data_IF_646562799886
#
_entry.id   IF_646562799886
#
_cell.length_a   1.000
_cell.length_b   1.000
_cell.length_c   1.000
_cell.angle_alpha   90.00
_cell.angle_beta   90.00
_cell.angle_gamma   90.00
#
_symmetry.space_group_name_H-M   'P 1'
#
loop_
_entity.id
_entity.type
_entity.pdbx_description
1 polymer ?
#
# COMPACT_ATOMS: atom_id res chain seq x y z
N UNK A 1 -3.23 -15.67 -1.10
CA UNK A 1 -2.27 -16.04 -1.37
C UNK A 1 -1.91 -16.90 -0.49
N UNK A 2 -1.73 -17.18 0.32
CA UNK A 2 -1.07 -17.35 1.75
C UNK A 2 -0.25 -16.77 2.26
N UNK A 3 0.03 -15.05 1.86
CA UNK A 3 1.08 -14.53 2.60
C UNK A 3 0.76 -13.49 2.97
N UNK A 4 1.55 -12.10 3.35
CA UNK A 4 0.73 -11.18 4.10
C UNK A 4 0.73 -10.07 3.26
N UNK A 5 0.48 -10.09 2.01
CA UNK A 5 0.05 -9.72 0.57
C UNK A 5 1.16 -8.71 0.01
N UNK A 6 2.33 -8.29 0.25
CA UNK A 6 2.76 -7.52 -0.65
C UNK A 6 4.05 -6.93 0.47
N UNK A 7 5.13 -6.54 -1.34
CA UNK A 7 6.57 -6.40 -0.42
C UNK A 7 6.72 -4.97 -0.13
N UNK A 8 5.91 -4.01 -0.52
CA UNK A 8 6.08 -2.95 0.60
C UNK A 8 4.77 -2.95 1.48
N UNK A 9 4.53 -2.99 2.40
CA UNK A 9 3.76 -3.21 3.57
C UNK A 9 3.58 -1.64 4.36
N UNK A 10 2.93 -0.82 3.67
CA UNK A 10 2.55 0.24 3.84
C UNK A 10 1.18 0.44 4.68
N UNK A 11 -0.06 -0.38 4.42
CA UNK A 11 -1.10 -0.52 5.02
C UNK A 11 -1.53 0.14 6.13
N UNK A 12 -0.98 -0.64 7.35
CA UNK A 12 -1.00 0.05 8.28
C UNK A 12 -0.57 2.37 8.70
N UNK A 13 0.37 2.18 7.90
CA UNK A 13 0.19 3.25 8.11
C UNK A 13 -0.43 4.24 7.43
N UNK A 14 -0.83 3.75 6.00
CA UNK A 14 -1.53 4.32 4.95
C UNK A 14 -3.45 4.75 5.04
N UNK A 15 -3.54 3.13 5.29
CA UNK A 15 -4.68 3.23 6.18
C UNK A 15 -5.48 2.76 7.20
N UNK A 16 -4.58 2.87 8.00
CA UNK A 16 -4.55 2.63 10.16
C UNK A 16 -4.69 1.01 10.33
N UNK A 17 -4.49 0.89 11.37
CA UNK A 17 -4.21 -0.69 11.86
C UNK A 17 -5.64 -1.71 11.65
N UNK A 18 -6.60 -0.88 11.94
CA UNK A 18 -7.59 -1.75 12.07
C UNK A 18 -7.71 -2.30 10.37
N UNK A 19 -8.50 -1.29 9.92
CA UNK A 19 -8.84 -1.18 8.46
C UNK A 19 -7.82 -1.90 7.69
N UNK A 20 -6.37 -1.94 8.09
CA UNK A 20 -5.70 -2.76 7.37
C UNK A 20 -5.95 -4.42 7.48
N UNK A 21 -6.14 -4.60 8.69
CA UNK A 21 -6.30 -5.96 8.89
C UNK A 21 -7.77 -6.46 8.44
N UNK A 22 -8.68 -5.68 8.59
CA UNK A 22 -9.99 -5.56 7.65
C UNK A 22 -9.39 -6.17 5.99
N UNK A 23 -9.05 -5.48 5.75
CA UNK A 23 -8.72 -5.25 4.09
C UNK A 23 -7.77 -6.91 3.95
N UNK A 24 -6.62 -6.76 4.21
CA UNK A 24 -5.80 -8.08 4.22
C UNK A 24 -6.39 -8.97 4.72
N UNK A 25 -6.94 -9.50 5.52
CA UNK A 25 -7.97 -10.76 6.17
C UNK A 25 -9.10 -11.21 5.41
N UNK A 26 -9.80 -10.27 4.44
CA UNK A 26 -11.19 -10.43 3.79
C UNK A 26 -10.65 -10.56 1.98
N UNK A 27 -9.08 -10.13 2.04
CA UNK A 27 -8.76 -10.02 0.69
C UNK A 27 -9.81 -8.78 -0.14
N UNK A 28 -10.24 -8.08 0.04
CA UNK A 28 -11.24 -6.72 -0.01
C UNK A 28 -10.45 -6.02 -0.82
N UNK A 29 -11.29 -4.31 -1.26
CA UNK A 29 -10.65 -3.61 -2.05
C UNK A 29 -11.17 -2.99 -1.28
N UNK A 30 -10.70 -1.17 -1.81
CA UNK A 30 -10.86 -0.13 -0.80
C UNK A 30 -11.11 0.95 -2.26
N UNK A 31 -11.92 1.99 -2.19
CA UNK A 31 -12.82 2.38 -3.38
C UNK A 31 -11.65 3.69 -3.25
N UNK A 32 -11.54 5.18 -4.62
CA UNK A 32 -10.93 5.97 -4.57
C UNK A 32 -11.92 7.20 -2.78
N UNK A 33 -12.77 6.71 -2.91
CA UNK A 33 -13.60 7.77 -2.38
C UNK A 33 -13.07 7.33 -0.59
N UNK A 34 -13.26 5.84 -0.20
CA UNK A 34 -12.59 5.50 1.20
C UNK A 34 -10.86 5.95 1.30
N UNK A 35 -10.39 5.63 0.11
CA UNK A 35 -8.79 5.91 0.49
C UNK A 35 -8.26 7.42 0.31
N UNK A 36 -9.41 8.31 0.23
CA UNK A 36 -9.48 9.63 0.38
C UNK A 36 -9.89 10.03 1.44
N UNK A 37 -10.80 9.50 2.30
CA UNK A 37 -11.45 9.74 3.74
C UNK A 37 -10.66 9.70 5.18
N UNK A 38 -9.64 8.15 4.45
CA UNK A 38 -8.68 7.61 5.44
C UNK A 38 -7.30 8.53 5.07
N UNK A 39 -7.25 9.27 4.51
CA UNK A 39 -5.86 9.77 3.93
C UNK A 39 -5.05 9.33 3.32
N UNK A 40 -5.42 7.84 2.89
CA UNK A 40 -4.17 7.38 2.56
C UNK A 40 -4.06 7.88 0.53
N UNK A 41 -5.00 8.99 0.35
CA UNK A 41 -4.41 9.47 -1.02
C UNK A 41 -4.76 11.19 -0.71
N UNK A 42 -4.20 12.11 -0.95
CA UNK A 42 -4.48 13.34 -1.27
C UNK A 42 -5.62 14.08 -2.07
N UNK A 43 -5.81 13.35 -2.59
CA UNK A 43 -6.62 13.91 -3.71
C UNK A 43 -7.68 12.36 -4.82
N UNK A 44 -8.84 13.07 -5.48
CA UNK A 44 -9.50 11.88 -5.98
C UNK A 44 -10.10 12.94 -7.21
N UNK A 45 -9.98 12.51 -8.18
CA UNK A 45 -10.39 13.46 -9.41
C UNK A 45 -11.03 11.98 -10.67
N UNK A 46 -11.64 12.69 -11.48
CA UNK A 46 -12.37 12.05 -12.86
C UNK A 46 -11.27 11.66 -13.40
N UNK A 47 -11.27 10.17 -14.18
CA UNK A 47 -10.13 9.52 -14.80
C UNK A 47 -9.48 10.49 -15.58
N UNK A 48 -10.27 10.81 -16.38
CA UNK A 48 -9.70 11.80 -17.52
C UNK A 48 -9.10 13.20 -16.93
N UNK A 49 -9.15 13.33 -15.86
CA UNK A 49 -8.71 14.51 -15.44
C UNK A 49 -7.45 14.37 -14.67
N UNK A 50 -7.13 13.35 -14.31
CA UNK A 50 -6.07 12.71 -13.25
C UNK A 50 -4.69 13.32 -14.08
N UNK A 51 -4.02 13.22 -15.77
CA UNK A 51 -2.91 13.51 -15.77
C UNK A 51 -2.82 15.07 -15.88
N UNK A 52 -3.84 16.12 -16.15
CA UNK A 52 -3.75 17.28 -16.38
C UNK A 52 -3.79 17.58 -14.69
N UNK A 53 -4.14 17.48 -13.88
CA UNK A 53 -4.56 17.74 -12.40
C UNK A 53 -2.87 17.19 -11.94
N UNK A 54 -2.71 15.81 -12.31
CA UNK A 54 -0.98 15.82 -11.61
C UNK A 54 0.59 16.57 -12.76
N UNK A 55 -0.24 16.71 -13.88
CA UNK A 55 1.05 17.40 -14.26
C UNK A 55 0.71 18.71 -13.37
N UNK A 56 -0.19 19.46 -13.76
CA UNK A 56 -0.03 20.84 -12.67
C UNK A 56 -0.02 20.79 -11.47
N UNK A 57 -0.05 19.72 -10.77
CA UNK A 57 0.84 20.02 -9.06
C UNK A 57 1.90 19.50 -8.85
N UNK A 58 2.71 19.01 -10.01
CA UNK A 58 3.80 18.53 -10.72
C UNK A 58 4.75 20.09 -10.43
N UNK A 59 3.98 20.40 -11.81
CA UNK A 59 4.50 22.37 -11.90
C UNK A 59 4.51 23.61 -10.83
N UNK A 60 3.37 23.31 -9.89
CA UNK A 60 3.34 23.97 -9.08
C UNK A 60 4.34 23.64 -7.64
N UNK A 61 4.85 22.48 -7.80
CA UNK A 61 5.86 21.70 -6.86
C UNK A 61 7.04 22.31 -7.46
N UNK A 62 7.09 22.05 -8.69
CA UNK A 62 8.90 22.20 -9.89
C UNK A 62 9.31 24.03 -9.38
N UNK A 63 8.19 24.94 -9.50
CA UNK A 63 8.41 26.10 -9.25
C UNK A 63 8.98 26.28 -7.63
N UNK A 64 8.99 25.45 -6.92
CA UNK A 64 9.49 25.95 -5.24
C UNK A 64 11.04 25.46 -4.97
N UNK A 65 11.50 26.29 -4.31
CA UNK A 65 13.07 26.12 -4.21
C UNK A 65 13.56 24.75 -3.93
N UNK A 66 14.26 23.85 -4.56
CA UNK A 66 14.69 22.46 -4.67
C UNK A 66 15.17 22.34 -3.35
N UNK A 67 16.44 23.13 -2.79
CA UNK A 67 16.34 22.16 -1.21
C UNK A 67 15.88 22.31 -0.28
N UNK A 68 14.81 23.39 -0.12
CA UNK A 68 13.56 23.31 0.69
C UNK A 68 12.88 22.30 0.75
N UNK A 69 12.48 21.72 -0.99
CA UNK A 69 12.10 20.49 -0.99
C UNK A 69 12.21 19.28 -0.53
N UNK A 70 13.94 18.96 -0.76
CA UNK A 70 14.97 17.93 -0.36
C UNK A 70 14.71 17.83 1.33
N UNK A 71 14.62 18.72 1.82
CA UNK A 71 14.75 19.19 3.03
C UNK A 71 13.32 18.87 3.90
N UNK A 72 12.23 18.83 3.27
CA UNK A 72 11.26 18.94 4.06
C UNK A 72 10.56 17.31 3.46
N UNK A 73 11.18 16.96 2.53
CA UNK A 73 10.83 15.77 2.03
C UNK A 73 11.77 14.78 3.33
N UNK A 74 12.63 14.71 3.34
CA UNK A 74 13.80 14.32 4.34
C UNK A 74 12.90 13.92 5.56
N UNK A 75 12.74 15.57 6.41
CA UNK A 75 12.42 15.35 7.54
C UNK A 75 11.05 14.78 7.86
N UNK A 76 9.77 14.66 6.46
CA UNK A 76 8.36 13.83 6.92
C UNK A 76 9.44 12.37 6.73
N UNK A 77 10.05 11.89 6.00
CA UNK A 77 10.63 10.40 5.80
C UNK A 77 11.12 9.46 6.92
N UNK A 78 12.13 10.89 7.70
CA UNK A 78 13.04 10.63 8.98
C UNK A 78 11.57 10.56 10.25
N UNK A 79 10.66 11.19 9.91
CA UNK A 79 9.61 11.19 10.80
C UNK A 79 8.89 9.83 11.19
N UNK A 80 8.43 9.63 9.64
CA UNK A 80 7.84 8.32 9.57
C UNK A 80 8.79 7.10 10.30
N UNK A 81 10.05 6.72 9.99
CA UNK A 81 10.98 6.07 10.41
C UNK A 81 11.68 5.99 11.66
N UNK A 82 11.57 7.28 12.72
CA UNK A 82 11.34 7.11 13.77
C UNK A 82 10.07 6.78 14.54
N UNK A 83 9.22 6.52 14.09
CA UNK A 83 7.83 5.63 14.49
C UNK A 83 7.86 4.37 14.02
N UNK A 84 8.73 3.58 13.53
CA UNK A 84 9.16 2.53 13.30
C UNK A 84 8.28 2.16 11.75
N UNK A 85 8.68 2.82 10.46
CA UNK A 85 7.79 2.63 9.80
C UNK A 85 9.07 1.63 8.84
N UNK A 86 10.02 2.05 9.06
CA UNK A 86 11.01 1.23 8.24
C UNK A 86 11.58 -0.16 8.57
N UNK A 87 11.26 -0.83 10.13
CA UNK A 87 11.54 -1.70 10.53
C UNK A 87 10.29 -2.64 10.55
N UNK A 88 9.30 -1.69 10.34
CA UNK A 88 7.79 -2.65 9.99
C UNK A 88 7.93 -3.09 8.42
N UNK A 89 8.79 -2.29 7.70
CA UNK A 89 8.48 -2.99 6.66
C UNK A 89 9.26 -4.08 5.98
N UNK A 90 10.88 -3.94 6.95
CA UNK A 90 11.27 -4.83 6.91
C UNK A 90 10.92 -6.38 7.54
N UNK A 91 10.42 -6.35 8.43
CA UNK A 91 9.80 -7.08 9.17
C UNK A 91 8.56 -8.42 8.48
N UNK A 92 7.63 -7.21 7.69
CA UNK A 92 6.59 -7.58 6.69
C UNK A 92 7.48 -8.68 5.47
N UNK A 93 8.70 -8.29 4.93
CA UNK A 93 9.10 -8.84 4.11
C UNK A 93 9.75 -10.05 4.36
N UNK A 94 10.20 -10.38 5.57
CA UNK A 94 10.65 -11.53 6.97
C UNK A 94 9.52 -12.39 6.85
N UNK A 95 8.17 -11.82 7.03
CA UNK A 95 6.89 -12.69 7.54
C UNK A 95 6.35 -12.84 5.67
N UNK A 96 6.32 -12.06 4.45
CA UNK A 96 6.35 -12.46 3.23
C UNK A 96 7.23 -13.77 2.67
N UNK A 97 8.62 -13.92 2.92
CA UNK A 97 9.38 -15.12 2.94
C UNK A 97 8.83 -16.27 3.52
N UNK A 98 8.34 -16.13 4.57
CA UNK A 98 7.84 -17.37 5.54
C UNK A 98 6.30 -17.52 4.92
N UNK A 99 5.31 -17.05 4.77
CA UNK A 99 4.50 -17.14 3.86
C UNK A 99 4.64 -18.33 2.73
N UNK A 100 5.99 -17.40 1.62
CA UNK A 100 6.12 -18.41 0.25
C UNK A 100 6.67 -19.79 0.54
N UNK A 101 7.40 -19.73 1.66
CA UNK A 101 8.07 -21.15 2.27
C UNK A 101 7.04 -22.43 2.72
N UNK A 102 6.59 -21.45 3.65
CA UNK A 102 5.10 -22.67 3.29
C UNK A 102 4.17 -22.79 2.91
N UNK A 103 3.90 -22.16 1.17
CA UNK A 103 3.15 -22.48 0.19
C UNK A 103 3.71 -23.57 -0.29
N UNK A 104 5.18 -23.15 -0.30
CA UNK A 104 5.98 -24.42 -1.21
C UNK A 104 6.08 -25.66 -0.73
N UNK A 105 5.83 -25.68 0.66
CA UNK A 105 5.86 -27.16 1.26
C UNK A 105 4.43 -27.73 1.55
N UNK A 106 3.94 -26.92 1.16
CA UNK A 106 1.99 -27.27 1.42
C UNK A 106 1.44 -27.30 0.44
N UNK A 107 1.94 -26.62 -0.73
CA UNK A 107 1.34 -26.51 -2.30
C UNK A 107 2.14 -26.81 -3.33
N UNK A 108 3.60 -27.21 -3.09
CA UNK A 108 4.57 -27.05 -4.08
C UNK A 108 4.70 -25.87 -5.23
N UNK A 109 4.34 -24.50 -4.47
CA UNK A 109 4.08 -23.71 -4.94
C UNK A 109 4.62 -22.29 -4.24
N UNK A 110 4.75 -21.36 -4.73
CA UNK A 110 5.07 -20.23 -4.16
C UNK A 110 3.79 -19.06 -3.51
N UNK A 111 2.44 -20.01 -3.94
CA UNK A 111 1.11 -19.24 -3.80
C UNK A 111 0.07 -20.60 -3.04
N UNK A 112 -1.10 -20.07 -2.53
CA UNK A 112 -1.94 -20.80 -1.86
C UNK A 112 -2.78 -20.98 -3.56
N UNK A 113 -3.40 -22.08 -4.00
CA UNK A 113 -4.07 -21.92 -5.46
C UNK A 113 -4.94 -21.33 -5.16
N UNK A 114 -5.71 -21.52 -3.64
CA UNK A 114 -7.07 -21.72 -3.39
C UNK A 114 -7.79 -19.94 -3.30
N UNK A 115 -6.55 -19.24 -3.01
CA UNK A 115 -6.71 -18.04 -2.91
C UNK A 115 -6.98 -16.92 -4.49
N UNK A 116 -6.73 -17.29 -5.47
CA UNK A 116 -7.32 -16.97 -6.38
C UNK A 116 -8.83 -17.11 -7.08
N UNK A 117 -9.01 -17.95 -6.81
CA UNK A 117 -10.05 -18.70 -7.03
C UNK A 117 -11.68 -18.51 -6.13
N UNK A 118 -11.27 -17.66 -4.43
CA UNK A 118 -12.32 -17.46 -3.91
C UNK A 118 -12.60 -15.48 -4.85
N UNK A 119 -10.98 -15.00 -4.37
CA UNK A 119 -11.41 -13.44 -4.82
C UNK A 119 -12.18 -13.41 -6.05
N UNK A 120 -12.10 -14.30 -7.17
CA UNK A 120 -12.35 -14.07 -8.30
C UNK A 120 -13.78 -14.40 -8.31
N UNK A 121 -14.17 -15.58 -7.53
CA UNK A 121 -16.06 -15.55 -7.34
C UNK A 121 -16.77 -14.13 -6.72
N UNK A 122 -15.72 -13.73 -5.23
CA UNK A 122 -16.24 -12.42 -4.97
C UNK A 122 -16.33 -11.29 -5.87
N UNK A 123 -15.59 -10.84 -6.64
CA UNK A 123 -15.43 -10.38 -7.55
C UNK A 123 -17.10 -10.62 -8.41
N UNK A 124 -17.43 -11.22 -8.88
CA UNK A 124 -18.77 -11.22 -9.65
C UNK A 124 -19.82 -11.52 -9.01
N UNK A 125 -20.03 -11.49 -8.07
CA UNK A 125 -21.08 -10.97 -6.64
C UNK A 125 -21.31 -10.01 -6.48
#
# INVERSE_FOLDING_TARGET
FGVNGVEYFAHAWEYGFRNAKEILFTGGSISAREALSCGMVNHVVPKNDLSVFTDSLAQKISKRPSMGLRLAKQSVNQSQDAQGFWSALQSAMSLQQLGHANNEIVHGIAVDPSGASIIKKEAKS
#
